data_IF_724944494843
#
_entry.id   IF_724944494843
#
_cell.length_a   1.000
_cell.length_b   1.000
_cell.length_c   1.000
_cell.angle_alpha   90.00
_cell.angle_beta   90.00
_cell.angle_gamma   90.00
#
_symmetry.space_group_name_H-M   'P 1'
#
loop_
_entity.id
_entity.type
_entity.pdbx_description
1 polymer ?
#
# COMPACT_ATOMS: atom_id res chain seq x y z
N UNK A 1 -31.84 0.60 -0.42
CA UNK A 1 -31.13 1.13 0.40
C UNK A 1 -29.74 0.64 0.37
N UNK A 2 -28.41 1.34 -0.17
CA UNK A 2 -27.08 1.09 -0.54
C UNK A 2 -26.44 0.21 1.05
N UNK A 3 -25.58 -0.73 0.06
CA UNK A 3 -24.77 -0.86 1.37
C UNK A 3 -23.99 0.21 2.42
N UNK A 4 -23.44 1.15 1.79
CA UNK A 4 -22.73 2.00 2.41
C UNK A 4 -23.49 2.63 3.83
N UNK A 5 -24.72 2.49 3.47
CA UNK A 5 -25.74 3.45 4.51
C UNK A 5 -25.88 2.06 5.73
N UNK A 6 -25.56 1.10 5.68
CA UNK A 6 -26.27 0.26 6.24
C UNK A 6 -24.55 -0.11 7.63
N UNK A 7 -23.66 0.01 6.49
CA UNK A 7 -22.68 0.47 7.27
C UNK A 7 -22.39 1.69 8.07
N UNK A 8 -22.91 2.74 7.86
CA UNK A 8 -22.77 3.89 9.01
C UNK A 8 -24.24 3.63 9.92
N UNK A 9 -25.31 3.68 9.49
CA UNK A 9 -26.50 3.90 10.50
C UNK A 9 -26.60 1.91 11.71
N UNK A 10 -25.68 1.24 11.62
CA UNK A 10 -25.75 0.51 12.26
C UNK A 10 -26.91 -0.54 13.03
N UNK A 11 -27.81 -0.16 11.96
CA UNK A 11 -29.45 -0.76 11.94
C UNK A 11 -29.14 -2.05 11.93
N UNK A 12 -29.56 -3.05 12.80
CA UNK A 12 -29.82 -4.45 12.62
C UNK A 12 -28.30 -5.04 12.57
N UNK A 13 -27.24 -4.83 13.67
CA UNK A 13 -25.80 -5.22 13.76
C UNK A 13 -25.80 -6.28 14.23
N UNK A 14 -25.77 -7.39 14.06
CA UNK A 14 -25.46 -8.83 14.82
C UNK A 14 -24.57 -9.45 15.01
N UNK A 15 -23.17 -8.42 14.80
CA UNK A 15 -21.75 -8.71 15.23
C UNK A 15 -21.02 -7.17 15.58
N UNK A 16 -20.11 -7.29 16.27
CA UNK A 16 -18.83 -6.15 16.57
C UNK A 16 -17.64 -6.88 16.35
N UNK A 17 -16.95 -6.28 15.75
CA UNK A 17 -15.72 -6.16 15.01
C UNK A 17 -14.53 -5.22 16.06
N UNK A 18 -13.68 -6.01 17.32
CA UNK A 18 -13.23 -5.20 17.88
C UNK A 18 -11.68 -5.18 17.69
N UNK A 19 -11.49 -3.84 17.28
CA UNK A 19 -9.51 -3.97 17.09
C UNK A 19 -9.15 -2.94 17.84
N UNK A 20 -8.73 -3.09 19.05
CA UNK A 20 -8.31 -2.57 20.09
C UNK A 20 -8.92 -1.48 20.87
N UNK A 21 -8.69 -0.19 20.97
CA UNK A 21 -9.98 0.38 21.39
C UNK A 21 -11.16 1.16 20.12
N UNK A 22 -10.91 0.94 19.29
CA UNK A 22 -12.60 0.75 18.28
C UNK A 22 -13.19 -0.48 18.04
N UNK A 23 -14.57 0.13 18.07
CA UNK A 23 -15.19 -0.94 18.10
C UNK A 23 -16.74 -0.87 16.64
N UNK A 24 -16.43 -1.55 15.90
CA UNK A 24 -17.36 -1.61 14.71
C UNK A 24 -18.33 -2.82 14.73
N UNK A 25 -19.89 -1.54 14.38
CA UNK A 25 -21.07 -2.66 14.85
C UNK A 25 -21.30 -3.34 13.06
N UNK A 26 -21.27 -4.66 12.72
CA UNK A 26 -20.95 -5.21 11.21
C UNK A 26 -22.57 -6.28 11.17
N UNK A 27 -22.61 -6.81 10.08
CA UNK A 27 -23.26 -7.88 9.98
C UNK A 27 -22.68 -8.63 9.65
N UNK A 28 -23.01 -10.28 9.95
CA UNK A 28 -22.17 -11.28 9.79
C UNK A 28 -22.46 -11.30 8.58
N UNK A 29 -23.51 -12.13 8.00
CA UNK A 29 -23.45 -12.37 6.53
C UNK A 29 -22.51 -11.53 5.27
N UNK A 30 -22.81 -10.47 5.47
CA UNK A 30 -21.49 -9.41 5.07
C UNK A 30 -20.34 -9.64 5.23
N UNK A 31 -19.86 -10.41 6.50
CA UNK A 31 -18.33 -10.51 6.41
C UNK A 31 -18.45 -12.31 6.25
N UNK A 32 -19.24 -12.80 5.82
CA UNK A 32 -19.19 -14.13 5.47
C UNK A 32 -18.96 -14.11 4.15
N UNK A 33 -19.99 -13.81 3.23
CA UNK A 33 -19.85 -13.54 2.12
C UNK A 33 -18.26 -13.16 1.69
N UNK A 34 -17.94 -12.20 2.23
CA UNK A 34 -16.61 -11.10 1.66
C UNK A 34 -15.04 -12.10 1.80
N UNK A 35 -15.42 -12.90 2.89
CA UNK A 35 -14.50 -13.79 2.78
C UNK A 35 -14.39 -15.54 3.61
N UNK A 36 -13.78 -16.27 2.98
CA UNK A 36 -13.99 -17.65 3.28
C UNK A 36 -13.06 -17.88 4.74
N UNK A 37 -12.30 -17.42 5.35
CA UNK A 37 -12.17 -17.70 6.75
C UNK A 37 -12.56 -16.66 7.54
N UNK A 38 -13.63 -15.91 7.58
CA UNK A 38 -14.61 -15.19 8.48
C UNK A 38 -15.72 -16.20 8.22
N UNK A 39 -16.44 -16.62 7.12
CA UNK A 39 -17.40 -17.81 6.90
C UNK A 39 -17.11 -19.44 7.96
N UNK A 40 -15.90 -19.20 7.79
CA UNK A 40 -15.48 -20.77 8.90
C UNK A 40 -15.40 -20.18 10.20
N UNK A 41 -15.28 -18.98 10.37
CA UNK A 41 -14.91 -18.29 11.89
C UNK A 41 -16.57 -18.52 12.43
N UNK A 42 -17.58 -18.06 11.75
CA UNK A 42 -18.83 -17.82 12.16
C UNK A 42 -19.15 -19.36 12.16
N UNK A 43 -19.69 -19.82 11.36
CA UNK A 43 -20.14 -21.83 11.02
C UNK A 43 -19.48 -22.05 12.38
N UNK A 44 -18.05 -22.04 13.22
CA UNK A 44 -17.63 -22.36 14.35
C UNK A 44 -18.40 -21.54 15.48
N UNK A 45 -19.05 -20.67 15.50
CA UNK A 45 -19.50 -20.26 16.58
C UNK A 45 -21.31 -20.35 16.70
N UNK A 46 -21.25 -21.09 18.33
CA UNK A 46 -22.58 -20.98 18.55
C UNK A 46 -23.84 -20.30 18.37
N UNK A 47 -24.79 -20.50 17.81
CA UNK A 47 -26.35 -20.13 17.48
C UNK A 47 -27.18 -19.10 18.62
N UNK A 48 -26.33 -19.51 19.85
CA UNK A 48 -26.66 -19.18 21.06
C UNK A 48 -26.63 -17.55 21.80
N UNK A 49 -25.22 -16.65 21.09
CA UNK A 49 -25.20 -15.64 21.72
C UNK A 49 -26.00 -14.96 20.20
N UNK A 50 -26.83 -13.70 21.09
CA UNK A 50 -27.77 -12.84 20.06
C UNK A 50 -26.33 -11.62 19.36
N UNK A 51 -25.57 -11.81 20.48
CA UNK A 51 -24.27 -11.09 19.27
C UNK A 51 -23.09 -11.32 19.18
N UNK A 52 -22.97 -11.41 18.47
CA UNK A 52 -20.69 -12.32 17.81
C UNK A 52 -19.52 -11.23 18.18
N UNK A 53 -19.31 -11.43 18.74
CA UNK A 53 -17.33 -10.32 18.84
C UNK A 53 -16.47 -10.97 18.27
N UNK A 54 -15.94 -10.39 17.41
CA UNK A 54 -15.05 -10.72 16.37
C UNK A 54 -14.04 -9.56 16.62
N UNK A 55 -12.85 -10.36 17.40
CA UNK A 55 -11.55 -9.47 17.64
C UNK A 55 -10.21 -9.65 16.66
N UNK A 56 -10.03 -8.72 16.21
CA UNK A 56 -9.02 -8.39 15.01
C UNK A 56 -7.59 -7.56 15.66
N UNK A 57 -6.48 -8.45 16.39
CA UNK A 57 -5.28 -7.85 17.02
C UNK A 57 -4.27 -8.11 15.84
N UNK A 58 -4.26 -8.42 14.88
CA UNK A 58 -3.22 -8.39 13.83
C UNK A 58 -3.08 -7.46 13.00
N UNK A 59 -3.96 -6.39 12.84
CA UNK A 59 -4.09 -5.30 11.99
C UNK A 59 -4.49 -4.25 12.63
N UNK A 60 -4.08 -2.84 12.24
CA UNK A 60 -4.37 -1.48 12.74
C UNK A 60 -6.14 -1.42 12.39
N UNK A 61 -6.36 -0.56 13.08
CA UNK A 61 -7.73 0.13 13.15
C UNK A 61 -8.06 0.77 11.70
N UNK A 62 -7.55 1.62 11.09
CA UNK A 62 -7.43 1.85 9.49
C UNK A 62 -7.68 0.85 8.72
N UNK A 63 -6.85 -0.06 8.92
CA UNK A 63 -6.87 -1.63 7.84
C UNK A 63 -8.02 -1.77 7.60
N UNK A 64 -8.33 -2.43 9.58
CA UNK A 64 -9.70 -3.00 9.48
C UNK A 64 -10.88 -2.20 9.36
N UNK A 65 -10.87 -0.92 8.82
CA UNK A 65 -11.64 -0.18 8.88
C UNK A 65 -11.64 -0.21 7.40
N UNK A 66 -10.59 -0.12 6.73
CA UNK A 66 -10.77 -0.61 4.99
C UNK A 66 -11.09 -1.68 4.62
N UNK A 67 -10.93 -2.68 5.30
CA UNK A 67 -11.58 -4.37 5.05
C UNK A 67 -13.14 -4.24 5.71
N UNK A 68 -13.42 -3.56 6.28
CA UNK A 68 -14.62 -3.60 6.62
C UNK A 68 -15.75 -2.41 5.43
N UNK A 69 -15.11 -1.29 4.63
CA UNK A 69 -15.26 -0.46 4.15
C UNK A 69 -15.58 -1.22 2.53
N UNK A 70 -14.21 -2.03 2.29
CA UNK A 70 -14.54 -2.49 0.99
C UNK A 70 -15.65 -3.65 1.10
N UNK A 71 -15.98 -4.79 2.33
CA UNK A 71 -16.92 -5.20 2.00
C UNK A 71 -18.53 -5.28 2.14
N UNK A 72 -18.67 -3.95 2.59
CA UNK A 72 -20.21 -3.12 2.01
C UNK A 72 -19.78 -2.28 0.75
N UNK A 73 -18.67 -1.83 0.28
CA UNK A 73 -18.67 -0.73 -0.98
C UNK A 73 -18.05 -1.08 -1.63
N UNK A 74 -17.70 -2.73 -1.83
CA UNK A 74 -16.69 -2.96 -3.23
C UNK A 74 -15.13 -1.79 -2.97
N UNK A 75 -14.78 -0.89 -2.44
CA UNK A 75 -13.88 0.07 -2.18
C UNK A 75 -13.43 0.50 -0.93
N UNK A 76 -12.24 1.19 -0.80
CA UNK A 76 -12.20 1.65 0.27
C UNK A 76 -11.08 2.89 -0.25
N UNK A 77 -11.59 3.74 1.66
CA UNK A 77 -11.06 4.92 1.43
C UNK A 77 -9.17 5.04 1.64
N UNK A 78 -9.11 5.93 1.37
CA UNK A 78 -7.01 6.11 1.55
C UNK A 78 -6.87 6.65 3.08
N UNK A 79 -7.92 5.55 4.38
CA UNK A 79 -7.89 6.55 5.55
C UNK A 79 -8.79 7.62 5.46
N UNK A 80 -8.93 8.20 6.47
CA UNK A 80 -9.56 9.67 6.52
C UNK A 80 -8.41 10.30 7.08
N UNK A 81 -8.59 11.54 5.77
CA UNK A 81 -7.57 12.40 5.61
C UNK A 81 -5.98 12.53 6.23
N UNK A 82 -5.26 13.14 5.53
CA UNK A 82 -4.31 13.72 6.26
C UNK A 82 -3.31 13.07 7.42
N UNK A 83 -2.22 12.23 7.24
CA UNK A 83 -1.54 11.40 8.87
C UNK A 83 -0.91 12.72 9.43
N UNK A 84 -1.81 13.82 10.27
CA UNK A 84 -1.43 14.94 10.61
C UNK A 84 -1.41 14.14 12.15
N UNK A 85 -2.32 13.11 12.96
CA UNK A 85 -2.42 13.05 13.96
C UNK A 85 -2.34 11.48 14.06
N UNK A 86 -1.16 10.98 14.08
CA UNK A 86 -0.79 9.45 14.72
C UNK A 86 0.64 9.75 15.24
N UNK A 87 0.80 10.24 17.07
CA UNK A 87 2.06 10.32 17.78
C UNK A 87 3.08 10.36 17.23
N UNK A 88 3.86 11.48 17.77
CA UNK A 88 5.46 11.39 18.22
C UNK A 88 5.96 10.14 18.97
N UNK A 89 6.75 9.24 18.17
CA UNK A 89 7.89 8.85 18.90
C UNK A 89 9.38 9.42 18.60
N UNK A 90 9.79 10.02 19.63
CA UNK A 90 10.45 10.89 20.35
C UNK A 90 11.82 10.42 19.11
N UNK A 91 12.53 11.74 18.62
CA UNK A 91 14.17 11.90 18.78
C UNK A 91 14.37 13.24 17.92
N UNK A 92 14.49 14.51 18.65
CA UNK A 92 15.74 15.42 18.61
C UNK A 92 16.37 15.86 17.54
N UNK A 93 15.97 16.91 17.16
CA UNK A 93 17.02 17.56 16.46
C UNK A 93 16.49 18.74 15.29
N UNK A 94 16.09 19.92 16.20
CA UNK A 94 16.40 21.71 15.45
C UNK A 94 17.68 21.63 14.31
N UNK A 95 17.44 22.05 13.64
CA UNK A 95 18.35 23.00 12.73
C UNK A 95 17.62 23.53 11.44
N UNK A 96 17.21 25.16 11.10
CA UNK A 96 16.84 25.86 10.49
C UNK A 96 17.92 26.25 9.87
N UNK A 97 17.70 26.63 8.79
CA UNK A 97 18.26 27.74 7.66
C UNK A 97 18.82 27.51 6.28
N UNK A 98 18.19 27.97 5.21
CA UNK A 98 19.12 27.78 3.82
C UNK A 98 18.22 27.75 2.79
N UNK A 99 17.91 29.02 1.90
CA UNK A 99 16.67 29.62 0.85
C UNK A 99 17.68 29.22 -0.35
N UNK A 100 16.46 29.13 -1.55
CA UNK A 100 16.54 29.11 -2.68
C UNK A 100 17.40 28.14 -3.38
N UNK A 101 16.73 27.02 -3.91
CA UNK A 101 16.65 26.60 -5.85
C UNK A 101 15.38 26.36 -5.61
N UNK A 102 14.45 26.90 -7.28
CA UNK A 102 13.07 26.85 -7.53
C UNK A 102 13.33 25.29 -8.24
N UNK A 103 13.76 24.07 -8.28
CA UNK A 103 13.47 22.99 -8.36
C UNK A 103 12.02 22.12 -8.71
N UNK A 104 11.41 22.15 -9.09
CA UNK A 104 10.24 21.14 -9.98
C UNK A 104 10.15 20.44 -8.89
N UNK A 105 10.66 19.86 -7.59
CA UNK A 105 10.20 19.60 -6.62
C UNK A 105 8.92 19.62 -6.09
N UNK A 106 8.45 18.03 -5.88
CA UNK A 106 6.60 18.11 -5.44
C UNK A 106 6.94 18.45 -3.67
N UNK A 107 5.47 19.69 -3.38
CA UNK A 107 5.98 19.58 -2.02
C UNK A 107 6.15 18.36 -0.79
N UNK A 108 7.27 19.07 0.02
CA UNK A 108 6.97 17.70 1.06
C UNK A 108 5.96 16.77 1.60
N UNK A 109 4.98 17.60 2.01
CA UNK A 109 4.17 17.34 2.67
C UNK A 109 3.57 16.22 1.98
N UNK A 110 3.14 16.38 0.32
CA UNK A 110 2.95 15.48 -0.61
C UNK A 110 3.41 14.41 -0.77
N UNK A 111 4.55 14.44 -1.13
CA UNK A 111 5.80 12.98 -0.87
C UNK A 111 5.61 12.50 0.32
N UNK A 112 5.23 12.96 1.31
CA UNK A 112 5.14 12.55 2.84
C UNK A 112 3.74 11.39 2.84
N UNK A 113 2.46 12.50 1.94
CA UNK A 113 2.02 11.36 1.92
C UNK A 113 1.64 10.00 1.11
N UNK A 114 2.26 10.45 -0.34
CA UNK A 114 2.43 9.40 -0.72
C UNK A 114 3.18 8.35 -0.15
N UNK A 115 4.40 8.35 0.36
CA UNK A 115 4.80 7.32 1.12
C UNK A 115 4.12 6.53 1.93
N UNK A 116 2.84 7.64 3.12
CA UNK A 116 2.05 6.78 3.52
C UNK A 116 1.34 5.69 3.12
N UNK A 117 0.24 6.81 1.92
CA UNK A 117 -0.67 5.96 1.18
C UNK A 117 0.24 5.04 0.79
N UNK A 118 1.42 4.46 0.49
CA UNK A 118 2.10 3.37 -0.21
C UNK A 118 1.96 2.29 0.85
N UNK A 119 2.58 3.03 2.15
CA UNK A 119 2.27 2.00 3.50
C UNK A 119 0.80 1.45 3.39
N UNK A 120 0.25 1.93 3.40
CA UNK A 120 -1.03 1.87 4.04
C UNK A 120 -1.72 1.06 2.77
N UNK A 121 -1.50 1.08 1.72
CA UNK A 121 -2.04 -0.03 1.06
C UNK A 121 -1.58 -1.11 0.48
N UNK A 122 0.23 -1.32 1.10
CA UNK A 122 0.25 -2.54 0.62
C UNK A 122 0.13 -3.13 2.40
N UNK A 123 -0.76 -2.83 3.53
CA UNK A 123 -0.46 -3.37 4.89
C UNK A 123 -2.14 -3.53 4.46
N UNK A 124 -3.28 -2.58 3.75
CA UNK A 124 -4.25 -3.59 3.40
C UNK A 124 -4.11 -4.41 2.09
N UNK A 125 -3.59 -4.95 1.51
CA UNK A 125 -3.06 -5.94 0.47
C UNK A 125 -2.75 -7.11 1.46
N UNK A 126 -1.78 -7.08 2.64
CA UNK A 126 -1.68 -8.08 3.55
C UNK A 126 -2.64 -8.78 4.15
N UNK A 127 -3.92 -7.74 4.84
CA UNK A 127 -5.10 -8.18 5.33
C UNK A 127 -5.80 -8.71 4.62
N UNK A 128 -6.21 -8.09 2.98
CA UNK A 128 -6.48 -8.67 2.14
C UNK A 128 -6.29 -10.64 2.03
N UNK A 129 -5.39 -10.82 1.65
CA UNK A 129 -4.40 -11.63 1.50
C UNK A 129 -4.56 -12.94 2.89
N UNK A 130 -4.75 -12.25 4.19
CA UNK A 130 -4.76 -12.94 5.26
C UNK A 130 -6.31 -13.56 5.54
N UNK A 131 -7.36 -12.64 4.59
CA UNK A 131 -8.76 -13.11 4.68
C UNK A 131 -9.25 -13.61 3.56
N UNK A 132 -8.30 -14.16 2.75
CA UNK A 132 -8.52 -14.51 1.34
C UNK A 132 -9.82 -13.85 0.50
N UNK A 133 -9.38 -12.39 0.85
CA UNK A 133 -10.06 -11.41 -0.21
C UNK A 133 -9.45 -10.71 -1.44
N UNK A 134 -9.36 -11.95 -2.52
CA UNK A 134 -8.46 -11.41 -3.62
C UNK A 134 -8.67 -10.14 -4.35
N UNK A 135 -10.34 -10.11 -4.37
CA UNK A 135 -10.65 -8.19 -4.90
C UNK A 135 -10.31 -7.47 -4.45
N UNK A 136 -10.17 -7.67 -2.86
CA UNK A 136 -9.44 -6.41 -2.34
C UNK A 136 -8.11 -6.29 -2.24
N UNK A 137 -7.39 -7.48 -2.47
CA UNK A 137 -5.95 -7.23 -2.72
C UNK A 137 -5.21 -6.72 -4.01
N UNK A 138 -5.65 -7.31 -5.29
CA UNK A 138 -6.24 -6.63 -6.66
C UNK A 138 -6.09 -5.05 -6.69
N UNK A 139 -7.43 -4.74 -5.54
CA UNK A 139 -7.34 -3.25 -5.56
C UNK A 139 -6.54 -2.58 -4.87
N UNK A 140 -6.24 -3.41 -3.64
CA UNK A 140 -4.94 -2.72 -2.75
C UNK A 140 -3.97 -2.09 -3.80
N UNK A 141 -2.81 -3.36 -4.47
CA UNK A 141 -1.81 -3.64 -5.50
C UNK A 141 -2.11 -2.05 -6.35
N UNK A 142 -3.38 -2.03 -7.24
CA UNK A 142 -3.87 -0.84 -7.90
C UNK A 142 -3.40 0.54 -7.11
N UNK A 143 -4.28 0.49 -6.29
CA UNK A 143 -4.23 1.85 -5.36
C UNK A 143 -2.53 1.97 -5.29
N UNK A 144 -2.12 1.03 -4.60
CA UNK A 144 -0.41 1.09 -4.48
C UNK A 144 0.27 1.82 -5.55
N UNK A 145 -0.41 1.07 -6.44
CA UNK A 145 1.10 1.58 -8.22
C UNK A 145 0.60 2.83 -8.65
N UNK A 146 -1.21 3.18 -8.21
CA UNK A 146 -1.06 4.87 -8.29
C UNK A 146 -0.29 5.81 -7.55
N UNK A 147 -0.19 4.95 -6.21
CA UNK A 147 0.93 6.25 -5.20
C UNK A 147 2.01 5.92 -5.26
N UNK A 148 2.65 4.93 -5.91
CA UNK A 148 3.97 4.77 -5.94
C UNK A 148 4.45 5.72 -7.38
N UNK A 149 3.57 5.98 -8.73
CA UNK A 149 3.58 6.50 -9.73
C UNK A 149 4.89 7.70 -9.52
N UNK A 150 4.74 8.73 -8.55
CA UNK A 150 5.13 9.58 -8.67
C UNK A 150 5.59 9.97 -7.26
N UNK A 151 6.06 9.14 -6.13
CA UNK A 151 6.89 9.10 -5.47
C UNK A 151 8.47 9.70 -6.04
N UNK A 152 9.15 10.47 -5.33
CA UNK A 152 10.58 10.73 -5.80
C UNK A 152 11.71 9.67 -4.93
N UNK A 153 12.53 9.72 -5.22
CA UNK A 153 13.95 8.63 -5.20
C UNK A 153 14.41 8.39 -3.41
N UNK A 154 14.35 10.39 -2.74
CA UNK A 154 13.85 10.18 -1.36
C UNK A 154 12.97 9.33 -0.92
N UNK A 155 11.78 9.68 -1.46
CA UNK A 155 10.56 9.08 -0.75
C UNK A 155 10.34 7.17 -1.53
N UNK A 156 10.69 6.75 -2.55
CA UNK A 156 11.41 5.17 -2.74
C UNK A 156 11.97 4.54 -1.99
N UNK A 157 12.89 5.51 -1.64
CA UNK A 157 13.54 4.49 -0.45
C UNK A 157 12.79 4.62 1.10
N UNK A 158 12.21 4.97 1.19
CA UNK A 158 11.30 4.77 2.28
C UNK A 158 10.39 3.73 2.13
N UNK A 159 9.97 3.53 1.06
CA UNK A 159 8.98 2.61 0.14
C UNK A 159 9.52 1.07 0.35
N UNK A 160 11.03 1.40 0.06
CA UNK A 160 11.71 -0.34 -0.40
C UNK A 160 11.92 -0.45 0.70
N UNK A 161 11.97 0.46 2.34
CA UNK A 161 12.04 -0.06 3.18
C UNK A 161 10.87 -0.59 4.12
N UNK A 162 9.72 0.28 3.61
CA UNK A 162 8.56 -0.33 4.13
C UNK A 162 8.41 -1.82 3.04
N UNK A 163 8.27 -1.73 2.06
CA UNK A 163 7.85 -3.47 1.40
C UNK A 163 9.03 -4.37 2.03
N UNK A 164 9.90 -4.12 2.45
CA UNK A 164 10.93 -4.84 2.90
C UNK A 164 10.31 -5.43 4.60
N UNK A 165 10.15 -4.89 5.01
CA UNK A 165 9.72 -4.86 6.35
C UNK A 165 8.21 -5.43 6.50
N UNK A 166 7.30 -5.38 5.55
CA UNK A 166 5.92 -5.72 5.59
C UNK A 166 5.51 -6.54 5.57
N UNK A 167 6.28 -7.25 3.88
CA UNK A 167 5.89 -8.01 3.16
C UNK A 167 6.70 -8.58 1.96
N UNK A 168 6.44 -9.97 2.29
CA UNK A 168 7.98 -11.34 1.92
C UNK A 168 7.07 -10.81 0.22
N UNK A 169 6.04 -10.76 -0.29
CA UNK A 169 4.97 -11.16 -1.20
C UNK A 169 5.93 -10.45 -2.45
N UNK A 170 6.44 -11.26 -3.34
CA UNK A 170 7.51 -11.07 -4.72
C UNK A 170 7.03 -10.16 -5.80
N UNK A 171 5.48 -10.13 -5.92
CA UNK A 171 4.74 -8.90 -6.53
C UNK A 171 4.76 -7.67 -6.49
N UNK A 172 4.82 -6.89 -5.25
CA UNK A 172 5.22 -5.86 -4.61
C UNK A 172 6.62 -5.71 -4.45
N UNK A 173 7.60 -6.59 -4.29
CA UNK A 173 8.83 -6.05 -4.36
C UNK A 173 9.56 -5.87 -5.58
N UNK A 174 8.93 -6.78 -6.81
CA UNK A 174 8.85 -6.24 -8.40
C UNK A 174 8.32 -5.05 -8.62
N UNK A 175 7.10 -4.94 -8.30
CA UNK A 175 6.21 -3.13 -8.17
C UNK A 175 7.38 -2.59 -7.97
N UNK A 176 8.25 -2.23 -6.62
CA UNK A 176 9.02 -1.16 -5.72
C UNK A 176 9.87 -1.53 -6.27
N UNK A 177 10.91 -2.75 -6.74
CA UNK A 177 11.93 -3.01 -7.83
C UNK A 177 12.06 -2.09 -9.44
N UNK A 178 11.05 -1.92 -9.82
CA UNK A 178 11.01 -1.59 -11.40
C UNK A 178 10.71 0.38 -11.04
N UNK A 179 10.25 0.50 -9.85
CA UNK A 179 10.32 1.89 -9.50
C UNK A 179 11.68 2.28 -9.40
N UNK A 180 12.15 2.11 -8.63
CA UNK A 180 13.62 2.29 -8.16
C UNK A 180 14.63 2.47 -9.22
N UNK A 181 14.41 0.96 -10.32
CA UNK A 181 15.13 0.82 -11.61
C UNK A 181 15.19 2.23 -12.15
N UNK A 182 13.43 2.49 -12.57
CA UNK A 182 13.28 4.00 -13.20
C UNK A 182 13.88 4.87 -12.42
N UNK A 183 13.87 4.94 -11.49
CA UNK A 183 14.40 6.74 -10.53
C UNK A 183 15.93 6.51 -10.80
N UNK A 184 16.85 5.33 -10.62
CA UNK A 184 17.98 4.96 -10.91
C UNK A 184 18.95 5.17 -12.19
N UNK A 185 17.91 5.68 -13.46
CA UNK A 185 18.20 6.12 -14.74
C UNK A 185 18.72 7.39 -14.66
N UNK A 186 18.65 8.37 -13.39
CA UNK A 186 19.04 9.34 -13.23
C UNK A 186 20.04 9.57 -12.20
N UNK A 187 21.55 9.51 -12.55
CA UNK A 187 23.05 9.47 -11.90
C UNK A 187 22.45 10.61 -10.64
N UNK A 188 21.49 11.48 -10.15
CA UNK A 188 21.80 12.27 -9.31
C UNK A 188 20.79 11.34 -8.23
N UNK A 189 19.72 10.47 -8.56
CA UNK A 189 19.22 9.99 -7.60
C UNK A 189 19.81 8.37 -7.09
N UNK A 190 21.21 7.92 -7.49
CA UNK A 190 21.37 7.12 -7.20
C UNK A 190 22.26 6.94 -5.75
N UNK A 191 22.67 8.06 -4.83
CA UNK A 191 22.65 8.57 -3.63
C UNK A 191 22.04 7.97 -2.84
N UNK A 192 20.55 8.07 -2.69
CA UNK A 192 19.24 7.57 -1.79
C UNK A 192 19.24 6.32 -1.47
N UNK A 193 19.71 5.46 -2.48
CA UNK A 193 19.55 3.89 -2.20
C UNK A 193 20.88 3.54 -1.92
N UNK A 194 22.28 4.33 -2.18
CA UNK A 194 23.31 3.59 -1.64
C UNK A 194 23.46 2.72 -0.35
N UNK A 195 22.68 3.27 0.57
CA UNK A 195 23.02 2.72 2.25
C UNK A 195 21.56 1.88 2.46
N UNK A 196 20.92 1.73 1.25
CA UNK A 196 19.82 0.40 1.53
C UNK A 196 20.01 -0.96 2.17
N UNK A 197 20.23 -1.19 3.15
CA UNK A 197 20.25 -3.06 3.50
C UNK A 197 19.15 -3.26 3.09
N UNK A 198 19.10 -3.72 2.04
CA UNK A 198 17.99 -4.48 1.34
C UNK A 198 18.53 -6.30 1.05
N UNK A 199 17.60 -6.83 1.02
CA UNK A 199 17.79 -8.55 0.21
C UNK A 199 18.37 -8.22 -0.55
N UNK A 200 19.51 -9.63 -0.77
CA UNK A 200 20.07 -9.88 -2.08
C UNK A 200 19.19 -9.78 -3.36
N UNK A 201 18.18 -10.49 -2.90
CA UNK A 201 16.52 -11.12 -3.57
C UNK A 201 16.06 -9.54 -4.37
N UNK A 202 16.04 -8.48 -3.70
CA UNK A 202 15.26 -7.42 -4.31
C UNK A 202 16.33 -6.12 -4.81
N UNK A 203 18.08 -6.62 -4.87
CA UNK A 203 18.79 -5.99 -5.68
C UNK A 203 18.85 -6.74 -6.85
N UNK A 204 19.38 -8.64 -7.18
CA UNK A 204 18.22 -8.88 -8.35
C UNK A 204 17.41 -8.42 -8.94
N UNK A 205 16.34 -7.93 -8.05
CA UNK A 205 14.85 -7.64 -9.00
C UNK A 205 14.91 -6.42 -9.67
N UNK A 206 15.88 -5.42 -8.99
CA UNK A 206 16.70 -3.86 -9.45
C UNK A 206 17.20 -4.43 -11.03
N UNK A 207 18.09 -4.55 -10.61
CA UNK A 207 18.91 -5.12 -11.58
C UNK A 207 18.64 -5.69 -12.89
N UNK A 208 17.86 -6.75 -12.27
CA UNK A 208 16.81 -7.37 -13.78
C UNK A 208 15.87 -6.19 -14.47
N UNK A 209 15.48 -5.28 -13.71
CA UNK A 209 14.40 -4.13 -14.23
C UNK A 209 15.33 -3.34 -15.17
N UNK A 210 16.79 -2.76 -14.66
CA UNK A 210 17.65 -2.22 -15.32
C UNK A 210 17.95 -2.29 -16.54
N UNK A 211 18.72 -4.18 -16.37
CA UNK A 211 18.95 -4.79 -17.60
C UNK A 211 17.83 -4.78 -18.76
N UNK A 212 17.02 -5.03 -17.98
CA UNK A 212 15.64 -5.15 -19.46
C UNK A 212 15.52 -3.41 -20.15
N UNK A 213 15.60 -2.25 -19.56
CA UNK A 213 15.25 -1.16 -19.73
C UNK A 213 16.61 -0.84 -20.69
N UNK A 214 17.88 -0.98 -20.25
CA UNK A 214 19.11 -0.92 -21.21
C UNK A 214 19.13 -1.60 -22.60
N UNK A 215 18.51 -2.87 -22.66
CA UNK A 215 18.43 -3.39 -23.98
C UNK A 215 17.28 -2.96 -24.94
N UNK A 216 15.77 -2.48 -24.16
CA UNK A 216 14.70 -1.86 -24.36
C UNK A 216 15.41 -0.80 -25.57
N UNK A 217 16.09 0.39 -24.63
CA UNK A 217 16.95 1.65 -25.32
C UNK A 217 17.72 1.10 -26.34
N UNK A 218 18.63 0.20 -25.95
CA UNK A 218 19.38 0.09 -27.17
C UNK A 218 18.65 -0.84 -29.07
N UNK A 219 17.78 -1.83 -28.22
CA UNK A 219 16.72 -2.16 -29.28
C UNK A 219 16.29 -0.79 -30.06
N UNK A 220 15.59 0.07 -29.08
CA UNK A 220 15.06 1.64 -30.08
C UNK A 220 16.25 2.18 -31.05
N UNK A 221 17.13 1.94 -30.44
CA UNK A 221 18.61 3.52 -30.57
C UNK A 221 18.64 2.73 -32.18
N UNK A 222 18.39 1.24 -32.45
CA UNK A 222 19.01 0.29 -33.79
C UNK A 222 17.75 0.54 -34.73
N UNK A 223 16.55 0.65 -34.27
CA UNK A 223 15.79 0.58 -34.95
C UNK A 223 15.41 2.19 -36.04
N UNK A 224 15.90 3.07 -34.54
CA UNK A 224 15.74 4.68 -35.22
C UNK A 224 17.24 5.13 -36.30
N UNK A 225 18.37 4.37 -35.99
CA UNK A 225 19.58 4.67 -37.25
C UNK A 225 19.47 3.88 -38.40
N UNK A 226 18.09 2.23 -38.38
CA UNK A 226 17.64 1.58 -39.40
C UNK A 226 16.97 2.05 -40.41
N UNK A 227 16.19 2.71 -39.83
CA UNK A 227 15.28 3.96 -40.48
C UNK A 227 15.69 5.11 -41.45
N UNK A 228 16.62 5.84 -40.71
CA UNK A 228 17.04 6.63 -41.56
C UNK A 228 18.29 6.50 -42.60
N UNK A 229 18.35 5.04 -43.02
CA UNK A 229 19.02 4.64 -44.28
C UNK A 229 18.18 4.23 -45.73
N UNK A 230 16.87 4.79 -45.45
CA UNK A 230 15.78 4.68 -46.42
C UNK A 230 15.30 6.04 -47.09
N UNK A 231 15.92 7.49 -46.57
CA UNK A 231 15.75 8.41 -47.32
C UNK A 231 16.57 8.69 -47.98
#
# INVERSE_FOLDING_TARGET
>A
MGLLARFQDCEDSDCVVKCRRAEFQVHQNTLREASPILDAYFGCCSKKDKKVVLRLHDFRMHTVQALLEFMYCANYSSGPDTMENLEPEYETGTEAMGTAAFCDSMNPIVQKNRVAACKFHMTVGIAARYYEMNSLDDLSRRKFMSSLSGVEAKGLAQVVRNAHRLTVDLETQRMVARAVGGAMQNENNKHHFKYLKISKEFHRLVNEDLACRLKAEENLSKRLQGTGALL
#
